data_IF_191956808623
#
_entry.id   IF_191956808623
#
_cell.length_a   1.000
_cell.length_b   1.000
_cell.length_c   1.000
_cell.angle_alpha   90.00
_cell.angle_beta   90.00
_cell.angle_gamma   90.00
#
_symmetry.space_group_name_H-M   'P 1'
#
loop_
_entity.id
_entity.type
_entity.pdbx_description
1 polymer ?
#
# COMPACT_ATOMS: atom_id res chain seq x y z
N UNK A 1 1.98 -1.34 11.94
CA UNK A 1 0.86 -1.51 13.25
C UNK A 1 -0.17 -2.15 13.41
N UNK A 2 -0.86 -2.43 12.07
CA UNK A 2 -1.85 -2.76 11.79
C UNK A 2 -1.86 -4.49 12.29
N UNK A 3 -1.65 -5.18 12.12
CA UNK A 3 -1.27 -6.56 12.67
C UNK A 3 -1.11 -6.41 14.33
N UNK A 4 -0.52 -5.76 14.96
CA UNK A 4 -0.01 -5.53 16.60
C UNK A 4 -1.59 -4.87 17.01
N UNK A 5 -2.32 -3.93 16.57
CA UNK A 5 -3.79 -3.61 16.56
C UNK A 5 -4.49 -4.74 16.36
N UNK A 6 -4.45 -5.11 15.11
CA UNK A 6 -5.78 -6.39 15.52
C UNK A 6 -5.58 -7.53 16.30
N UNK A 7 -4.37 -7.99 16.63
CA UNK A 7 -4.22 -9.36 17.25
C UNK A 7 -4.35 -8.37 18.78
N UNK A 8 -4.25 -7.36 19.48
CA UNK A 8 -4.79 -6.53 20.99
C UNK A 8 -5.90 -6.47 20.90
N UNK A 9 -6.72 -6.05 19.63
CA UNK A 9 -8.40 -6.37 19.73
C UNK A 9 -8.91 -7.92 19.72
N UNK A 10 -8.26 -8.89 18.70
CA UNK A 10 -8.77 -10.17 18.96
C UNK A 10 -8.55 -10.73 20.49
N UNK A 11 -7.46 -10.29 21.22
CA UNK A 11 -6.95 -10.64 22.89
C UNK A 11 -7.69 -9.92 23.47
N UNK A 12 -9.15 -8.76 23.40
CA UNK A 12 -9.76 -8.36 24.06
C UNK A 12 -9.14 -6.72 25.03
N UNK A 13 -7.80 -6.02 24.10
CA UNK A 13 -7.02 -5.14 24.29
C UNK A 13 -7.31 -4.18 23.79
N UNK A 14 -7.37 -2.91 24.49
CA UNK A 14 -7.70 -2.01 23.83
C UNK A 14 -6.15 -1.32 23.19
N UNK A 15 -5.37 -1.86 23.20
CA UNK A 15 -4.14 -1.28 22.73
C UNK A 15 -4.26 -0.61 21.76
N UNK A 16 -3.69 0.45 20.93
CA UNK A 16 -3.36 0.98 19.44
C UNK A 16 -1.72 1.20 19.27
N UNK A 17 -1.06 1.17 18.34
CA UNK A 17 0.20 1.78 18.20
C UNK A 17 -0.10 2.81 17.30
N UNK A 18 0.70 3.98 18.00
CA UNK A 18 0.86 5.19 17.44
C UNK A 18 1.77 5.71 17.41
N UNK A 19 2.77 5.85 16.69
CA UNK A 19 4.35 5.55 16.21
C UNK A 19 4.29 6.95 15.93
N UNK A 20 5.51 7.30 16.52
CA UNK A 20 6.39 8.50 16.20
C UNK A 20 6.82 8.51 14.61
N UNK A 21 7.18 10.18 13.90
CA UNK A 21 8.46 10.14 12.64
C UNK A 21 9.11 8.89 12.99
N UNK A 22 10.16 9.07 13.79
CA UNK A 22 11.47 8.22 14.36
C UNK A 22 11.26 6.97 14.47
N UNK A 23 9.76 6.02 14.78
CA UNK A 23 9.74 4.93 14.45
C UNK A 23 9.50 4.33 13.25
N UNK A 24 8.26 5.32 12.55
CA UNK A 24 7.80 5.09 10.76
C UNK A 24 9.25 5.03 10.24
N UNK A 25 10.28 5.94 10.49
CA UNK A 25 11.47 6.15 9.68
C UNK A 25 12.69 4.65 9.95
N UNK A 26 12.61 4.43 11.38
CA UNK A 26 13.14 3.04 11.29
C UNK A 26 12.37 2.21 10.32
N UNK A 27 11.04 1.72 10.32
CA UNK A 27 10.71 1.04 9.86
C UNK A 27 10.90 0.83 8.41
N UNK A 28 10.52 2.54 7.82
CA UNK A 28 10.83 2.21 6.32
C UNK A 28 12.81 2.30 6.07
N UNK A 29 13.44 2.22 7.04
CA UNK A 29 14.83 1.73 6.48
C UNK A 29 14.93 0.26 6.91
N UNK A 30 14.36 -0.27 7.85
CA UNK A 30 14.47 -1.91 7.92
C UNK A 30 13.65 -2.59 6.58
N UNK A 31 12.68 -2.18 6.22
CA UNK A 31 11.94 -2.34 4.90
C UNK A 31 13.00 -2.03 3.58
N UNK A 32 13.54 -1.35 3.61
CA UNK A 32 15.00 -1.28 2.88
C UNK A 32 15.37 -2.15 2.77
N UNK A 33 16.24 -2.41 3.87
CA UNK A 33 17.34 -3.41 3.96
C UNK A 33 16.74 -4.84 3.81
N UNK A 34 15.33 -5.47 4.18
CA UNK A 34 15.01 -6.26 3.68
C UNK A 34 15.08 -6.76 2.68
N UNK A 35 14.51 -5.56 1.78
CA UNK A 35 14.45 -5.38 0.40
C UNK A 35 15.58 -6.36 -0.58
N UNK A 36 16.79 -5.17 -0.04
CA UNK A 36 18.09 -5.73 -0.74
C UNK A 36 18.61 -6.70 -0.48
N UNK A 37 17.94 -7.38 1.12
CA UNK A 37 18.23 -8.71 1.31
C UNK A 37 17.75 -10.04 0.04
N UNK A 38 16.26 -9.82 0.10
CA UNK A 38 15.50 -9.83 -0.84
C UNK A 38 15.93 -10.01 -2.47
N UNK A 39 16.12 -8.97 -2.59
CA UNK A 39 16.20 -9.01 -4.32
C UNK A 39 17.96 -8.65 -4.89
N UNK A 40 18.29 -9.09 -3.87
CA UNK A 40 19.82 -8.77 -3.80
C UNK A 40 20.82 -7.99 -4.99
N UNK A 41 20.04 -6.85 -4.96
CA UNK A 41 20.21 -5.45 -5.91
C UNK A 41 19.70 -4.23 -5.24
N UNK A 42 20.72 -3.97 -4.37
CA UNK A 42 20.09 -2.44 -3.54
C UNK A 42 19.30 -1.79 -4.68
N UNK A 43 19.52 -1.04 -5.76
CA UNK A 43 19.47 -0.31 -7.03
C UNK A 43 17.29 -0.48 -7.32
N UNK A 44 17.56 -2.00 -7.33
CA UNK A 44 16.64 -2.90 -7.81
C UNK A 44 15.20 -3.10 -6.40
N UNK A 45 15.63 -2.75 -5.26
CA UNK A 45 15.32 -2.87 -3.59
C UNK A 45 14.49 -1.68 -3.72
N UNK A 46 15.87 0.01 -4.05
CA UNK A 46 15.03 0.96 -3.82
C UNK A 46 14.02 1.12 -5.02
N UNK A 47 14.09 0.79 -6.32
CA UNK A 47 13.16 1.31 -6.89
C UNK A 47 11.45 0.28 -5.94
N UNK A 48 11.67 -0.46 -5.77
CA UNK A 48 10.48 -1.59 -5.29
C UNK A 48 9.71 -0.64 -4.06
N UNK A 49 10.84 -0.17 -2.88
CA UNK A 49 10.21 0.94 -2.25
C UNK A 49 9.67 2.29 -2.12
N UNK A 50 10.48 2.98 -3.31
CA UNK A 50 9.55 3.97 -3.52
C UNK A 50 7.93 3.60 -3.51
N UNK A 51 7.77 2.56 -3.85
CA UNK A 51 5.85 2.55 -3.68
C UNK A 51 5.08 2.71 -2.64
N UNK A 52 5.96 2.56 -1.72
CA UNK A 52 5.48 2.02 -0.28
C UNK A 52 5.85 3.42 0.68
N UNK A 53 6.47 4.27 0.45
CA UNK A 53 7.25 5.18 1.22
C UNK A 53 5.92 6.42 1.53
N UNK A 54 4.98 6.63 0.42
CA UNK A 54 4.00 7.82 0.39
C UNK A 54 3.00 6.88 1.63
N UNK A 55 2.43 6.03 1.54
CA UNK A 55 1.99 5.10 2.65
C UNK A 55 2.10 5.15 4.72
N UNK A 56 3.77 4.96 4.26
CA UNK A 56 4.24 5.19 6.05
C UNK A 56 3.92 6.68 6.39
N UNK A 57 4.34 7.51 5.67
CA UNK A 57 4.15 9.16 5.74
C UNK A 57 2.71 9.78 5.53
N UNK A 58 1.79 8.87 5.46
CA UNK A 58 0.28 9.24 5.50
C UNK A 58 0.12 10.03 7.16
N UNK A 59 -0.48 11.38 6.58
CA UNK A 59 -0.67 12.26 8.15
C UNK A 59 0.03 13.32 8.38
N UNK A 60 1.53 12.63 8.87
CA UNK A 60 2.79 13.08 9.51
C UNK A 60 3.29 14.30 8.32
N UNK A 61 3.59 15.18 9.29
CA UNK A 61 3.77 16.70 9.07
C UNK A 61 5.32 16.70 7.86
N UNK A 62 5.05 15.91 6.90
CA UNK A 62 6.67 15.57 5.84
C UNK A 62 5.97 16.66 4.96
N UNK A 63 7.31 17.60 4.69
CA UNK A 63 6.64 18.92 3.34
C UNK A 63 6.93 17.60 1.91
N UNK A 64 6.06 18.48 0.99
CA UNK A 64 6.17 18.00 -0.41
C UNK A 64 7.38 17.82 -1.16
N UNK A 65 8.09 18.87 -0.65
CA UNK A 65 10.28 18.35 -0.92
C UNK A 65 10.08 17.16 -0.44
N UNK A 66 10.47 17.11 0.91
CA UNK A 66 11.09 15.59 1.54
C UNK A 66 10.13 14.46 0.65
N UNK A 67 9.18 14.58 0.84
CA UNK A 67 8.18 13.75 0.02
C UNK A 67 8.55 13.37 -1.92
N UNK A 68 8.47 14.12 -1.97
CA UNK A 68 9.53 14.38 -3.58
C UNK A 68 10.75 13.44 -3.50
N UNK A 69 11.85 14.06 -2.37
CA UNK A 69 13.26 13.13 -2.55
C UNK A 69 13.13 11.81 -2.32
N UNK A 70 12.21 11.70 -1.45
CA UNK A 70 12.40 10.55 -0.80
C UNK A 70 11.44 9.27 -1.81
N UNK A 71 10.13 10.20 -2.35
CA UNK A 71 9.97 9.03 -4.41
C UNK A 71 11.20 8.83 -4.94
N UNK A 72 12.23 9.78 -4.93
CA UNK A 72 13.49 9.39 -5.77
C UNK A 72 14.63 8.17 -4.99
N UNK A 73 14.47 7.90 -4.08
CA UNK A 73 15.64 7.42 -3.23
C UNK A 73 15.99 6.20 -4.21
N UNK A 74 17.73 5.83 -4.27
CA UNK A 74 18.52 5.14 -4.81
C UNK A 74 19.20 4.26 -4.59
N UNK A 75 19.80 4.68 -3.32
CA UNK A 75 20.43 3.54 -2.38
C UNK A 75 19.97 3.37 -0.77
N UNK A 76 20.40 2.78 -0.02
CA UNK A 76 20.24 2.83 1.46
C UNK A 76 20.99 3.76 2.16
N UNK A 77 22.21 4.33 1.51
CA UNK A 77 22.89 5.46 1.92
C UNK A 77 22.12 6.68 1.68
N UNK A 78 21.55 7.07 0.68
CA UNK A 78 20.52 8.08 0.33
C UNK A 78 19.06 8.14 1.16
N UNK A 79 18.57 7.14 1.29
CA UNK A 79 17.32 6.36 1.99
C UNK A 79 17.61 6.89 3.54
N UNK A 80 18.71 6.86 3.77
CA UNK A 80 19.63 7.08 5.69
C UNK A 80 19.05 8.59 5.70
N UNK A 81 19.98 9.17 4.28
CA UNK A 81 19.99 10.55 4.65
C UNK A 81 18.70 11.69 4.66
N UNK A 82 18.24 11.56 3.46
CA UNK A 82 16.71 11.78 3.06
C UNK A 82 15.92 11.07 4.71
N UNK A 83 15.73 10.10 5.41
CA UNK A 83 14.92 10.10 6.58
C UNK A 83 15.65 10.64 7.90
N UNK A 84 16.60 11.00 7.84
CA UNK A 84 17.61 12.05 8.96
C UNK A 84 17.52 13.18 8.79
N UNK A 85 17.18 13.46 7.39
CA UNK A 85 16.64 15.57 6.80
C UNK A 85 15.22 15.24 7.77
N UNK A 86 14.09 14.57 8.02
CA UNK A 86 12.58 15.15 8.21
C UNK A 86 13.40 15.28 10.04
N UNK A 87 11.92 15.70 10.42
CA UNK A 87 11.50 16.44 11.94
C UNK A 87 11.15 15.09 12.47
N UNK A 88 12.55 14.54 13.01
CA UNK A 88 11.83 12.84 13.63
C UNK A 88 10.57 12.91 15.04
N UNK A 89 11.03 14.37 15.86
CA UNK A 89 10.55 14.36 16.92
C UNK A 89 8.62 14.49 16.88
N UNK A 90 8.52 14.29 15.63
CA UNK A 90 6.99 14.66 14.77
C UNK A 90 6.33 12.99 15.48
N UNK A 91 5.27 13.73 16.33
CA UNK A 91 4.36 12.76 16.88
C UNK A 91 4.19 11.61 16.07
N UNK A 92 2.58 11.07 16.59
CA UNK A 92 1.92 10.15 15.49
C UNK A 92 0.73 11.64 15.30
N UNK A 93 0.34 11.57 14.19
CA UNK A 93 -0.43 12.96 13.86
C UNK A 93 -1.75 12.87 13.77
N UNK A 94 -2.28 11.73 15.16
CA UNK A 94 -3.67 11.30 15.01
C UNK A 94 -4.79 11.44 14.14
N UNK A 95 -5.80 12.20 14.09
CA UNK A 95 -6.89 12.25 13.28
C UNK A 95 -6.15 12.08 11.20
N UNK A 96 -4.86 12.74 10.94
CA UNK A 96 -4.73 12.88 10.24
C UNK A 96 -4.29 11.62 9.41
N UNK A 97 -3.90 10.70 10.64
CA UNK A 97 -3.15 8.95 10.01
C UNK A 97 -4.17 8.15 9.84
N UNK A 98 -5.70 8.57 10.79
CA UNK A 98 -6.90 7.80 11.10
C UNK A 98 -7.69 8.13 9.93
N UNK A 99 -7.99 9.39 9.48
CA UNK A 99 -8.97 9.63 8.35
C UNK A 99 -9.43 8.44 6.89
N UNK A 100 -10.37 9.20 6.47
CA UNK A 100 -10.64 7.82 5.55
C UNK A 100 -9.52 7.79 4.62
N UNK A 101 -9.36 6.36 4.32
CA UNK A 101 -8.35 5.31 3.00
C UNK A 101 -9.43 5.01 2.36
N UNK A 102 -9.03 5.16 1.04
CA UNK A 102 -9.71 5.05 -0.60
C UNK A 102 -10.80 6.34 -1.03
N UNK A 103 -11.39 6.25 -1.78
CA UNK A 103 -12.42 6.95 -2.49
C UNK A 103 -13.32 7.79 -1.66
N UNK A 104 -13.22 9.28 -1.45
CA UNK A 104 -14.44 9.73 -0.70
C UNK A 104 -15.25 10.41 -1.99
N UNK A 105 -16.72 9.65 -1.22
CA UNK A 105 -17.95 9.82 -1.76
C UNK A 105 -18.96 8.88 -1.60
N UNK A 106 -20.20 9.21 -2.60
CA UNK A 106 -21.26 7.76 -2.33
C UNK A 106 -20.74 6.12 -3.06
N UNK A 107 -21.35 5.51 -2.74
CA UNK A 107 -20.95 3.97 -3.23
C UNK A 107 -21.36 4.42 -4.49
N UNK A 108 -21.00 3.82 -5.11
CA UNK A 108 -21.20 3.46 -6.77
C UNK A 108 -21.98 2.05 -6.83
N UNK A 109 -23.11 1.91 -7.20
CA UNK A 109 -23.71 0.90 -7.89
C UNK A 109 -22.90 -0.09 -8.77
N UNK A 110 -22.80 -1.34 -8.34
CA UNK A 110 -21.83 -2.11 -9.00
C UNK A 110 -23.07 -2.67 -10.19
N UNK A 111 -22.24 -2.50 -11.84
CA UNK A 111 -22.99 -3.21 -12.78
C UNK A 111 -22.63 -4.22 -12.75
N UNK A 112 -23.63 -5.29 -12.56
CA UNK A 112 -23.04 -6.63 -13.36
C UNK A 112 -23.97 -7.57 -14.37
N UNK A 113 -23.06 -7.84 -14.74
CA UNK A 113 -23.47 -8.56 -16.17
C UNK A 113 -24.88 -9.20 -16.00
N UNK A 114 -25.67 -9.22 -17.26
CA UNK A 114 -27.19 -9.85 -17.29
C UNK A 114 -26.86 -10.99 -16.31
N UNK A 115 -28.19 -11.52 -15.61
CA UNK A 115 -28.01 -12.89 -14.61
C UNK A 115 -26.83 -13.18 -13.63
N UNK A 116 -25.96 -12.58 -14.05
CA UNK A 116 -24.67 -12.72 -12.85
C UNK A 116 -25.56 -13.27 -11.44
N UNK A 117 -26.39 -12.64 -10.78
CA UNK A 117 -26.60 -12.98 -9.51
C UNK A 117 -27.49 -13.98 -9.50
N UNK A 118 -28.13 -14.54 -10.54
CA UNK A 118 -29.19 -15.76 -10.49
C UNK A 118 -28.45 -17.20 -10.10
N UNK A 119 -27.45 -16.80 -10.75
CA UNK A 119 -26.47 -18.29 -11.13
C UNK A 119 -24.81 -18.17 -11.29
N UNK A 120 -24.11 -18.59 -10.49
CA UNK A 120 -22.51 -19.00 -10.60
C UNK A 120 -22.02 -19.93 -11.37
N UNK A 121 -22.87 -20.30 -12.16
CA UNK A 121 -22.25 -21.16 -13.48
C UNK A 121 -23.17 -20.73 -14.78
N UNK A 122 -21.92 -20.92 -15.66
CA UNK A 122 -22.61 -20.18 -17.36
C UNK A 122 -23.92 -21.83 -17.33
N UNK A 123 -24.84 -21.68 -18.47
CA UNK A 123 -25.28 -21.95 -19.16
C UNK A 123 -24.56 -22.71 -20.39
N UNK A 124 -25.07 -23.68 -20.72
CA UNK A 124 -24.30 -24.92 -21.88
C UNK A 124 -24.37 -23.88 -22.69
N UNK A 125 -24.89 -23.16 -23.00
CA UNK A 125 -25.49 -21.90 -24.73
C UNK A 125 -23.86 -20.76 -24.49
N UNK A 126 -24.06 -20.21 -22.99
CA UNK A 126 -22.68 -19.36 -22.53
C UNK A 126 -21.43 -19.83 -22.67
N UNK A 127 -21.15 -21.18 -22.18
CA UNK A 127 -20.15 -22.01 -22.18
C UNK A 127 -19.77 -22.48 -23.70
N UNK A 128 -20.70 -22.67 -24.79
CA UNK A 128 -20.10 -22.65 -26.06
C UNK A 128 -19.76 -20.87 -26.62
N UNK A 129 -20.29 -20.37 -26.09
CA UNK A 129 -19.89 -18.84 -26.52
C UNK A 129 -18.78 -18.62 -26.49
N UNK A 130 -18.01 -18.86 -24.79
CA UNK A 130 -16.67 -18.54 -24.24
C UNK A 130 -15.73 -19.34 -24.98
N UNK A 131 -16.14 -20.71 -25.53
CA UNK A 131 -15.45 -21.45 -26.37
C UNK A 131 -15.11 -20.87 -27.45
N UNK A 132 -15.83 -20.67 -28.45
CA UNK A 132 -16.01 -19.94 -29.41
C UNK A 132 -15.14 -19.02 -29.63
N UNK A 133 -15.06 -18.19 -28.55
CA UNK A 133 -14.46 -17.10 -28.39
C UNK A 133 -12.69 -17.06 -28.03
N UNK A 134 -12.43 -18.01 -27.32
CA UNK A 134 -11.31 -18.12 -27.24
C UNK A 134 -10.71 -19.03 -27.92
N UNK A 135 -11.36 -19.61 -29.67
CA UNK A 135 -10.77 -19.46 -30.49
C UNK A 135 -10.48 -18.51 -31.52
N UNK A 136 -8.96 -18.24 -30.88
CA UNK A 136 -8.19 -16.96 -31.63
C UNK A 136 -8.36 -16.18 -32.63
N UNK A 137 -9.41 -15.96 -33.02
CA UNK A 137 -9.52 -15.23 -34.37
C UNK A 137 -10.25 -13.91 -34.20
N UNK A 138 -9.54 -13.02 -33.17
CA UNK A 138 -9.83 -11.54 -32.96
C UNK A 138 -8.25 -10.46 -32.09
N UNK A 139 -7.28 -11.24 -32.78
CA UNK A 139 -6.34 -10.09 -32.11
C UNK A 139 -6.84 -8.51 -32.15
N UNK A 140 -7.35 -7.42 -31.92
CA UNK A 140 -7.45 -5.90 -31.55
C UNK A 140 -6.25 -5.98 -30.80
#
# INVERSE_FOLDING_TARGET
>A
WLFTDLIAAFHGSDHRVRPGLREVAAVIRRHGELMVDHFGEENRAMRELRKHVSWYLKGYPVGGEARRTLALVDSLADLNAKLASLDLDSPYPGEAAEGQRGRAGSPKEPHLPDGWLESPYLAESERATVAAAELGISGG
#
